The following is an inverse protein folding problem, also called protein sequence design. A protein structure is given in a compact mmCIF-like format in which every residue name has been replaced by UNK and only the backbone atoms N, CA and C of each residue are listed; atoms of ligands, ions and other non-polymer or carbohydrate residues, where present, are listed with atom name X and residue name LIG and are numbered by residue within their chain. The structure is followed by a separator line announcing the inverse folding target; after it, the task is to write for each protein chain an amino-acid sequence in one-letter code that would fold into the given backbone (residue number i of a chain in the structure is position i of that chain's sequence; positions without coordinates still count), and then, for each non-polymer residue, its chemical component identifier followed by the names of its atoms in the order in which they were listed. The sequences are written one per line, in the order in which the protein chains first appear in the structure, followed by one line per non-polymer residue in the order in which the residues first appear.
data_IF_588018456230
#
_entry.id   IF_588018456230
#
_cell.length_a   1.000
_cell.length_b   1.000
_cell.length_c   1.000
_cell.angle_alpha   90.00
_cell.angle_beta   90.00
_cell.angle_gamma   90.00
#
_symmetry.space_group_name_H-M   'P 1'
#
loop_
_entity.id
_entity.type
_entity.pdbx_description
1 polymer ?
#
# COMPACT_ATOMS: atom_id res chain seq x y z
N UNK A 1 -9.72 48.91 27.22
CA UNK A 1 -8.60 49.37 26.07
C UNK A 1 -9.66 50.01 25.04
N UNK A 2 -8.79 50.93 24.56
CA UNK A 2 -9.43 52.36 23.44
C UNK A 2 -9.75 51.43 22.05
N UNK A 3 -10.32 51.73 21.45
CA UNK A 3 -10.56 50.64 20.05
C UNK A 3 -9.54 51.10 19.17
N UNK A 4 -8.70 52.14 19.44
CA UNK A 4 -7.55 52.13 18.51
C UNK A 4 -6.61 51.77 19.25
N UNK A 5 -6.61 50.90 20.75
CA UNK A 5 -5.97 49.86 20.96
C UNK A 5 -5.54 48.66 20.78
N UNK A 6 -6.97 48.37 20.73
CA UNK A 6 -7.00 47.21 19.37
C UNK A 6 -6.78 46.91 18.43
N UNK A 7 -6.78 48.19 17.60
CA UNK A 7 -6.95 48.28 16.23
C UNK A 7 -5.22 48.11 16.31
N UNK A 8 -4.11 48.99 16.69
CA UNK A 8 -3.16 48.33 16.81
C UNK A 8 -2.43 47.38 17.13
N UNK A 9 -2.94 46.67 18.60
CA UNK A 9 -2.56 45.18 17.99
C UNK A 9 -3.08 44.33 17.47
N UNK A 10 -4.08 44.54 16.40
CA UNK A 10 -4.21 43.65 15.25
C UNK A 10 -3.42 44.12 14.23
N UNK A 11 -3.32 45.22 13.79
CA UNK A 11 -2.19 45.57 12.77
C UNK A 11 -0.69 45.22 12.78
N UNK A 12 -0.58 44.87 14.71
CA UNK A 12 1.41 44.48 14.61
C UNK A 12 1.00 42.71 14.79
N UNK A 13 0.17 42.05 15.14
CA UNK A 13 -0.21 40.68 15.32
C UNK A 13 0.07 40.31 13.68
N UNK A 14 -0.68 40.83 13.04
CA UNK A 14 -1.20 40.66 11.39
C UNK A 14 0.44 40.48 10.93
N UNK A 15 1.09 41.59 10.66
CA UNK A 15 2.60 42.01 9.86
C UNK A 15 3.52 40.80 10.96
N UNK A 16 3.27 40.54 12.23
CA UNK A 16 3.83 39.52 12.82
C UNK A 16 3.60 38.07 11.97
N UNK A 17 2.71 37.33 12.09
CA UNK A 17 2.36 36.30 11.43
C UNK A 17 2.68 36.27 10.40
N UNK A 18 2.57 37.04 9.53
CA UNK A 18 3.27 37.35 8.00
C UNK A 18 4.59 36.84 8.12
N UNK A 19 5.77 38.00 8.70
CA UNK A 19 6.57 37.72 8.94
C UNK A 19 7.19 35.80 9.40
N UNK A 20 6.32 36.01 10.49
CA UNK A 20 6.57 34.52 11.15
C UNK A 20 6.21 33.21 10.40
N UNK A 21 5.46 32.69 9.04
CA UNK A 21 5.15 32.71 8.13
C UNK A 21 6.82 32.15 7.46
N UNK A 22 7.19 33.20 6.61
CA UNK A 22 8.18 33.29 6.04
C UNK A 22 9.43 32.78 6.66
N UNK A 23 9.67 33.20 7.76
CA UNK A 23 10.70 32.51 9.03
C UNK A 23 10.74 31.04 9.19
N UNK A 24 9.41 30.28 9.11
CA UNK A 24 9.34 29.03 9.73
C UNK A 24 9.33 28.31 8.58
N UNK A 25 8.48 28.71 7.00
CA UNK A 25 9.08 28.23 5.52
C UNK A 25 10.61 27.90 5.14
N UNK A 26 11.42 29.37 5.43
CA UNK A 26 12.83 29.36 5.25
C UNK A 26 13.34 28.23 6.30
N UNK A 27 13.55 28.21 7.60
CA UNK A 27 14.13 27.50 8.46
C UNK A 27 13.39 25.74 8.13
N UNK A 28 11.93 25.39 7.86
CA UNK A 28 11.67 24.30 8.21
C UNK A 28 11.36 23.44 6.52
N UNK A 29 11.14 24.56 5.70
CA UNK A 29 11.32 24.34 4.54
C UNK A 29 10.00 23.79 4.46
N UNK A 30 9.61 23.44 2.90
CA UNK A 30 8.30 22.89 2.47
C UNK A 30 7.84 21.56 2.97
N UNK A 31 6.70 20.98 3.13
CA UNK A 31 6.69 19.49 3.03
C UNK A 31 6.78 18.95 1.84
N UNK A 32 8.00 17.96 1.86
CA UNK A 32 7.81 17.19 0.70
C UNK A 32 6.99 16.29 0.39
N UNK A 33 6.25 16.63 -0.56
CA UNK A 33 4.93 15.69 -1.09
C UNK A 33 5.67 13.92 -1.39
N UNK A 34 7.09 13.68 -0.57
CA UNK A 34 7.23 12.63 -1.24
C UNK A 34 6.33 11.35 -1.06
N UNK A 35 5.63 10.80 -1.92
CA UNK A 35 4.86 9.80 -1.80
C UNK A 35 5.63 8.74 -2.03
N UNK A 36 6.30 8.05 -0.60
CA UNK A 36 6.86 6.95 -0.65
C UNK A 36 6.93 6.01 -1.83
N UNK A 37 7.51 5.60 -2.47
CA UNK A 37 7.15 4.31 -3.71
C UNK A 37 6.85 3.12 -2.89
N UNK A 38 6.23 2.65 -2.14
CA UNK A 38 5.84 1.31 -1.71
C UNK A 38 5.60 0.75 -2.66
N UNK A 39 5.82 -1.29 -2.24
CA UNK A 39 6.02 -1.49 -3.53
C UNK A 39 4.37 -1.82 -3.33
N UNK A 40 3.97 -1.68 -4.58
CA UNK A 40 2.44 -1.87 -5.21
C UNK A 40 2.23 -3.45 -4.78
N UNK A 41 1.95 -4.41 -4.46
CA UNK A 41 2.05 -6.12 -4.56
C UNK A 41 1.13 -5.96 -6.06
N UNK A 42 1.29 -6.61 -6.46
CA UNK A 42 0.44 -7.56 -7.89
C UNK A 42 -0.81 -7.72 -7.28
N UNK A 43 -1.92 -7.94 -7.94
CA UNK A 43 -3.12 -7.94 -7.57
C UNK A 43 -3.23 -9.65 -8.17
N UNK A 44 -3.47 -10.54 -7.09
CA UNK A 44 -3.32 -12.24 -6.99
C UNK A 44 -4.51 -12.63 -8.05
N UNK A 45 -4.36 -13.09 -9.19
CA UNK A 45 -5.63 -13.52 -10.35
C UNK A 45 -6.06 -14.36 -9.59
N UNK A 46 -7.40 -14.19 -10.09
CA UNK A 46 -7.92 -15.71 -9.82
C UNK A 46 -8.52 -16.25 -10.82
N UNK A 47 -7.84 -15.98 -11.80
CA UNK A 47 -7.48 -16.79 -12.90
C UNK A 47 -7.08 -18.33 -13.06
N UNK A 48 -7.76 -19.60 -12.96
CA UNK A 48 -7.32 -20.57 -13.34
C UNK A 48 -7.07 -21.25 -15.01
N UNK A 49 -5.97 -21.20 -15.34
CA UNK A 49 -5.90 -21.53 -16.70
C UNK A 49 -6.27 -22.93 -16.73
N UNK A 50 -6.96 -23.22 -17.57
CA UNK A 50 -7.39 -24.58 -18.26
C UNK A 50 -6.06 -25.75 -18.11
N UNK A 51 -5.85 -26.80 -17.80
CA UNK A 51 -4.57 -27.66 -18.42
C UNK A 51 -4.84 -27.71 -19.53
N UNK A 52 -2.86 -28.19 -19.69
CA UNK A 52 -2.40 -28.47 -21.27
C UNK A 52 -3.06 -29.79 -21.88
N UNK A 53 -3.98 -29.44 -23.11
CA UNK A 53 -4.64 -30.86 -23.68
C UNK A 53 -3.59 -31.86 -24.12
N UNK A 54 -2.42 -31.43 -24.58
CA UNK A 54 -1.49 -32.57 -24.73
C UNK A 54 -0.98 -33.69 -23.77
N UNK A 55 -1.25 -32.68 -22.53
CA UNK A 55 -0.56 -33.27 -21.38
C UNK A 55 -1.95 -34.33 -20.44
N UNK A 56 -3.01 -33.49 -20.50
CA UNK A 56 -4.18 -33.71 -19.66
C UNK A 56 -5.36 -34.21 -21.02
N UNK A 57 -5.18 -35.30 -21.54
CA UNK A 57 -6.60 -35.87 -22.23
C UNK A 57 -6.44 -37.18 -21.93
N UNK A 58 -7.53 -37.77 -22.44
CA UNK A 58 -8.43 -39.28 -22.15
C UNK A 58 -7.32 -40.22 -22.85
N UNK A 59 -6.79 -40.09 -24.14
CA UNK A 59 -6.20 -40.77 -24.29
C UNK A 59 -4.84 -41.25 -23.46
N UNK A 60 -4.10 -39.98 -22.32
CA UNK A 60 -2.70 -40.39 -21.94
C UNK A 60 -2.77 -41.45 -20.58
N UNK A 61 -1.84 -41.72 -20.89
CA UNK A 61 -0.75 -43.23 -19.95
C UNK A 61 -1.28 -42.44 -18.48
N UNK A 62 -2.14 -43.32 -17.54
CA UNK A 62 -1.94 -42.89 -16.41
C UNK A 62 -0.79 -42.96 -15.36
N UNK A 63 -0.03 -42.85 -15.24
CA UNK A 63 1.58 -42.94 -14.36
C UNK A 63 1.49 -43.42 -13.08
N UNK A 64 0.23 -43.39 -12.36
CA UNK A 64 -0.23 -43.55 -11.02
C UNK A 64 -0.21 -44.99 -10.77
N UNK A 65 0.51 -45.17 -9.70
CA UNK A 65 0.71 -47.06 -9.06
C UNK A 65 -0.56 -46.81 -7.88
N UNK A 66 -1.90 -47.58 -7.82
CA UNK A 66 -2.73 -47.45 -6.81
C UNK A 66 -1.98 -48.42 -5.87
N UNK A 67 -2.54 -48.07 -4.45
CA UNK A 67 -1.62 -48.46 -3.52
C UNK A 67 -2.83 -48.71 -2.25
N UNK A 68 -3.00 -49.70 -2.32
CA UNK A 68 -4.47 -50.27 -1.13
C UNK A 68 -3.56 -50.15 0.50
N UNK A 69 -3.87 -49.32 1.23
CA UNK A 69 -3.40 -48.76 2.69
C UNK A 69 -4.41 -49.38 3.34
N UNK A 70 -4.34 -51.22 3.47
CA UNK A 70 -5.42 -51.70 4.25
C UNK A 70 -4.90 -53.02 4.86
N UNK A 71 -5.50 -53.99 5.62
CA UNK A 71 -4.37 -55.24 6.23
C UNK A 71 -4.86 -56.16 5.46
N UNK A 72 -3.20 -56.67 4.78
CA UNK A 72 -3.14 -57.65 3.89
C UNK A 72 -2.52 -58.45 4.94
N UNK A 73 -3.06 -58.90 5.44
CA UNK A 73 -2.62 -60.11 6.60
C UNK A 73 -1.82 -60.25 7.46
N UNK A 74 -1.92 -60.30 8.59
CA UNK A 74 -1.53 -60.61 10.04
C UNK A 74 -1.33 -61.95 9.86
N UNK A 75 -0.35 -62.63 10.55
CA UNK A 75 0.20 -63.74 10.31
C UNK A 75 -0.92 -64.68 11.48
#
# INVERSE_FOLDING_TARGET
MKKSDIAAIILISSVSIIVAYFVASAIIGKPTGETAKIKTIEPISAEVEKPDTSIFNSEAINPTVEVEIGDVGKP
#
